data_IF_176695811742
#
_entry.id   IF_176695811742
#
_cell.length_a   1.000
_cell.length_b   1.000
_cell.length_c   1.000
_cell.angle_alpha   90.00
_cell.angle_beta   90.00
_cell.angle_gamma   90.00
#
_symmetry.space_group_name_H-M   'P 1'
#
loop_
_entity.id
_entity.type
_entity.pdbx_description
1 polymer ?
#
# COMPACT_ATOMS: atom_id res chain seq x y z
N UNK A 1 5.45 6.28 -1.05
CA UNK A 1 4.91 6.37 0.30
C UNK A 1 5.91 6.76 1.66
N UNK A 2 5.73 7.96 2.51
CA UNK A 2 6.56 7.47 3.31
C UNK A 2 5.59 7.81 4.42
N UNK A 3 6.10 6.59 5.47
CA UNK A 3 5.41 6.28 6.27
C UNK A 3 5.59 7.03 7.86
N UNK A 4 4.75 7.44 8.73
CA UNK A 4 4.71 8.58 9.73
C UNK A 4 4.83 7.55 11.21
N UNK A 5 4.33 6.32 11.17
CA UNK A 5 3.94 5.45 12.24
C UNK A 5 3.79 4.49 11.93
N UNK A 6 3.49 3.22 12.56
CA UNK A 6 3.35 1.91 12.86
C UNK A 6 2.67 1.64 14.34
N UNK A 7 1.58 1.20 14.45
CA UNK A 7 0.97 1.15 16.06
C UNK A 7 0.20 -0.28 15.99
N UNK A 8 0.69 -1.38 16.92
CA UNK A 8 -0.21 -2.13 17.08
C UNK A 8 -1.08 -2.15 17.80
N UNK A 9 -2.47 -2.47 17.28
CA UNK A 9 -4.06 -2.26 17.78
C UNK A 9 -4.84 -3.29 17.81
N UNK A 10 -5.62 -3.85 18.90
CA UNK A 10 -6.70 -4.87 18.82
C UNK A 10 -5.78 -6.23 17.69
N UNK A 11 -4.86 -6.27 18.27
CA UNK A 11 -4.32 -7.62 17.19
C UNK A 11 -3.76 -7.37 15.98
N UNK A 12 -4.00 -6.47 15.19
CA UNK A 12 -3.55 -5.76 13.73
C UNK A 12 -2.47 -4.45 14.28
N UNK A 13 -2.02 -4.41 12.58
CA UNK A 13 -1.19 -3.66 12.73
C UNK A 13 -1.30 -2.23 11.94
N UNK A 14 -1.59 -1.33 12.56
CA UNK A 14 -1.53 0.23 12.07
C UNK A 14 -0.52 0.79 11.12
N UNK A 15 -0.76 0.95 9.94
CA UNK A 15 0.22 2.07 9.41
C UNK A 15 -0.05 3.29 9.00
N UNK A 16 0.71 4.63 9.71
CA UNK A 16 0.21 5.83 9.51
C UNK A 16 0.90 6.45 8.43
N UNK A 17 -0.01 6.51 7.66
CA UNK A 17 1.20 7.76 6.41
C UNK A 17 1.62 9.22 6.37
N UNK A 18 2.86 9.66 6.42
CA UNK A 18 3.37 11.01 6.63
C UNK A 18 3.39 11.64 5.18
N UNK A 19 3.25 11.44 3.97
CA UNK A 19 3.26 11.50 2.46
C UNK A 19 2.87 10.31 1.87
N UNK A 20 1.62 10.42 0.96
CA UNK A 20 1.18 9.31 -0.08
C UNK A 20 1.04 10.08 -1.64
N UNK A 21 1.78 9.48 -2.67
CA UNK A 21 1.38 9.67 -3.37
C UNK A 21 0.61 8.48 -4.60
N UNK A 22 -0.02 8.38 -4.79
CA UNK A 22 -1.18 7.16 -5.61
C UNK A 22 -0.63 6.95 -7.08
N UNK A 23 -0.89 5.53 -7.19
CA UNK A 23 -0.06 5.19 -8.68
C UNK A 23 -1.59 4.72 -9.22
N UNK A 24 -2.23 3.64 -8.39
CA UNK A 24 -3.81 3.95 -8.85
C UNK A 24 -4.69 3.70 -7.53
N UNK A 25 -5.73 4.13 -8.28
CA UNK A 25 -7.04 4.38 -6.81
C UNK A 25 -7.86 3.50 -6.49
N UNK A 26 -7.85 2.38 -7.67
CA UNK A 26 -9.25 1.58 -7.58
C UNK A 26 -10.50 2.67 -7.49
N UNK A 27 -11.37 1.64 -6.52
CA UNK A 27 -12.29 2.70 -5.53
C UNK A 27 -12.17 3.91 -4.61
N UNK A 28 -10.68 3.97 -4.22
CA UNK A 28 -10.85 4.79 -3.48
C UNK A 28 -10.88 6.35 -3.66
N UNK A 29 -11.81 7.29 -3.55
CA UNK A 29 -11.43 8.98 -3.57
C UNK A 29 -10.48 9.58 -2.56
N UNK A 30 -10.51 10.82 -3.26
CA UNK A 30 -8.88 11.74 -3.11
C UNK A 30 -9.41 12.58 -1.61
N UNK A 31 -10.56 12.16 -1.27
CA UNK A 31 -11.03 12.62 0.18
C UNK A 31 -10.79 11.86 1.16
N UNK A 32 -11.03 10.46 0.52
CA UNK A 32 -10.54 9.14 1.55
C UNK A 32 -9.02 8.96 1.68
N UNK A 33 -8.51 9.04 0.23
CA UNK A 33 -7.02 9.12 0.38
C UNK A 33 -5.95 10.13 1.56
N UNK A 34 -6.94 10.94 1.96
CA UNK A 34 -6.47 12.13 3.08
C UNK A 34 -6.14 12.09 4.21
N UNK A 35 -7.51 10.64 4.68
CA UNK A 35 -7.77 9.97 6.13
C UNK A 35 -6.89 8.78 5.72
N UNK A 36 -6.60 8.22 4.99
CA UNK A 36 -6.11 6.40 4.54
C UNK A 36 -4.80 6.22 5.89
N UNK A 37 -5.33 5.00 6.70
CA UNK A 37 -5.03 4.24 7.65
C UNK A 37 -4.71 3.08 6.74
N UNK A 38 -3.82 2.50 6.46
CA UNK A 38 -3.66 1.03 6.49
C UNK A 38 -3.86 0.57 7.45
N UNK A 39 -4.30 -1.36 7.50
CA UNK A 39 -4.10 -2.09 8.22
C UNK A 39 -3.68 -3.42 7.82
N UNK A 40 -2.53 -3.83 8.58
CA UNK A 40 -2.62 -5.29 8.43
C UNK A 40 -3.18 -6.22 9.23
N UNK A 41 -4.39 -6.89 8.85
CA UNK A 41 -5.01 -8.01 10.11
C UNK A 41 -4.46 -9.06 10.56
N UNK A 42 -4.76 -8.88 11.97
CA UNK A 42 -4.03 -10.27 12.43
C UNK A 42 -2.75 -10.26 13.00
N UNK A 43 -1.94 -9.18 12.22
CA UNK A 43 -0.46 -8.65 11.98
C UNK A 43 -0.04 -7.79 13.23
N UNK A 44 -0.56 -7.76 14.43
CA UNK A 44 0.11 -7.32 15.65
C UNK A 44 1.79 -7.99 15.80
N UNK A 45 1.96 -9.59 15.73
CA UNK A 45 3.17 -9.93 15.62
C UNK A 45 3.99 -10.27 14.89
N UNK A 46 3.30 -10.33 13.16
CA UNK A 46 4.27 -10.75 12.33
C UNK A 46 5.26 -9.68 12.10
N UNK A 47 6.13 -10.24 11.71
CA UNK A 47 7.64 -9.43 11.52
C UNK A 47 7.79 -8.85 10.44
N UNK A 48 8.32 -7.77 10.33
CA UNK A 48 8.44 -7.07 9.03
C UNK A 48 9.34 -6.31 9.36
N UNK A 49 10.50 -6.65 8.39
CA UNK A 49 11.71 -6.05 8.64
C UNK A 49 11.53 -4.72 7.31
N UNK A 50 10.68 -5.10 6.93
CA UNK A 50 10.71 -3.93 5.80
C UNK A 50 9.90 -2.19 6.70
N UNK A 51 9.37 -2.61 7.79
CA UNK A 51 8.72 -1.42 8.59
C UNK A 51 9.84 -0.94 9.90
N UNK A 52 11.12 -2.04 9.80
CA UNK A 52 11.75 -1.44 11.10
C UNK A 52 12.58 0.06 10.95
N UNK A 53 12.65 0.40 9.33
CA UNK A 53 13.88 1.65 9.28
C UNK A 53 12.50 2.47 8.32
N UNK A 54 11.52 3.14 8.80
CA UNK A 54 10.52 4.27 8.22
C UNK A 54 11.07 5.61 7.58
N UNK A 55 12.27 5.28 7.72
CA UNK A 55 12.98 6.84 6.55
C UNK A 55 12.52 6.50 5.43
N UNK A 56 12.46 5.35 4.69
CA UNK A 56 12.66 4.87 3.15
C UNK A 56 11.90 5.37 2.84
N UNK A 57 11.23 5.28 1.51
CA UNK A 57 10.03 5.89 1.05
C UNK A 57 9.42 4.00 0.50
N UNK A 58 8.32 3.92 0.37
CA UNK A 58 7.74 2.51 0.51
C UNK A 58 6.84 2.53 -0.98
N UNK A 59 6.86 1.51 -1.70
CA UNK A 59 5.41 1.34 -2.93
C UNK A 59 4.29 0.35 -1.80
N UNK A 60 3.35 0.54 -1.72
CA UNK A 60 2.36 0.01 -0.60
C UNK A 60 1.39 -0.52 -1.88
N UNK A 61 0.54 -1.47 -1.54
CA UNK A 61 -0.72 -1.78 -2.34
C UNK A 61 -1.51 -2.34 -1.13
N UNK A 62 -2.79 -2.69 -1.57
CA UNK A 62 -3.62 -2.97 -0.57
C UNK A 62 -5.05 -2.93 -1.10
N UNK A 63 -6.20 -3.70 -0.69
CA UNK A 63 -7.68 -2.98 -1.06
C UNK A 63 -8.45 -2.73 -0.20
N UNK A 64 -9.11 -1.76 -0.14
CA UNK A 64 -10.61 -1.53 0.76
C UNK A 64 -11.34 -2.72 0.79
N UNK A 65 -11.89 -2.77 2.32
CA UNK A 65 -12.77 -4.01 2.30
C UNK A 65 -13.69 -3.23 3.47
N UNK A 66 -14.96 -2.94 2.98
CA UNK A 66 -15.77 -1.96 3.85
C UNK A 66 -15.26 -1.13 3.79
N UNK A 67 -15.09 -0.25 5.33
CA UNK A 67 -14.57 0.52 5.44
C UNK A 67 -13.25 0.07 5.81
N UNK A 68 -12.23 -0.47 5.60
CA UNK A 68 -10.95 -0.80 6.13
C UNK A 68 -9.98 -1.13 4.95
N UNK A 69 -8.75 -0.52 4.84
CA UNK A 69 -8.12 -0.27 3.90
C UNK A 69 -7.06 -1.39 4.34
N UNK A 70 -7.05 -2.47 3.83
CA UNK A 70 -6.02 -3.98 4.04
C UNK A 70 -4.39 -3.53 3.51
N UNK A 71 -3.40 -3.77 4.05
CA UNK A 71 -2.18 -4.15 3.26
C UNK A 71 -2.05 -4.96 2.72
N UNK A 72 -1.68 -5.55 1.79
CA UNK A 72 -1.72 -6.60 0.77
C UNK A 72 0.03 -7.33 0.31
N UNK A 73 0.81 -5.90 0.22
CA UNK A 73 2.03 -5.85 0.17
C UNK A 73 2.83 -4.42 0.59
N UNK A 74 4.21 -4.75 1.15
CA UNK A 74 4.94 -3.51 1.27
C UNK A 74 6.12 -3.73 0.77
N UNK A 75 6.81 -2.80 -0.39
CA UNK A 75 8.67 -2.74 -0.53
C UNK A 75 9.27 -1.60 -0.46
N UNK A 76 9.95 -1.97 -0.09
CA UNK A 76 11.23 -0.48 -0.19
C UNK A 76 11.69 0.08 -1.71
N UNK A 77 11.12 1.44 -1.79
CA UNK A 77 10.93 2.23 -2.87
C UNK A 77 12.38 3.21 -2.91
N UNK A 78 13.16 2.31 -4.16
CA UNK A 78 14.74 3.15 -4.14
C UNK A 78 13.88 4.31 -5.52
N UNK A 79 14.22 5.74 -5.38
CA UNK A 79 14.13 6.22 -6.73
C UNK A 79 14.61 6.47 -7.95
N UNK A 80 15.83 6.55 -7.42
CA UNK A 80 17.49 6.50 -7.80
C UNK A 80 17.40 5.06 -9.12
N UNK A 81 16.92 3.98 -8.30
CA UNK A 81 16.91 3.16 -9.44
C UNK A 81 15.93 3.24 -10.74
N UNK A 82 16.65 2.81 -11.75
CA UNK A 82 16.46 3.01 -13.06
C UNK A 82 14.78 1.79 -13.73
N UNK A 83 14.57 0.86 -12.78
CA UNK A 83 14.29 -0.44 -13.07
C UNK A 83 12.58 -0.14 -12.89
N UNK A 84 12.66 0.41 -10.94
CA UNK A 84 11.19 1.28 -10.54
C UNK A 84 11.31 2.59 -11.50
N UNK A 85 11.83 3.36 -12.21
CA UNK A 85 11.18 4.64 -12.66
C UNK A 85 10.64 3.62 -13.92
N UNK A 86 11.12 2.69 -14.77
CA UNK A 86 10.33 2.33 -15.88
C UNK A 86 9.03 1.32 -15.57
N UNK A 87 9.06 0.98 -14.33
CA UNK A 87 7.86 0.00 -14.00
C UNK A 87 6.84 0.92 -13.63
N UNK A 88 7.19 2.00 -12.52
CA UNK A 88 6.17 2.98 -12.61
C UNK A 88 5.92 3.70 -13.97
N UNK A 89 6.07 4.04 -15.00
CA UNK A 89 6.12 4.28 -16.34
C UNK A 89 4.44 3.59 -17.23
N UNK A 90 5.17 2.50 -16.52
CA UNK A 90 4.26 1.42 -17.36
C UNK A 90 3.48 1.22 -16.54
N UNK A 91 2.99 0.96 -15.40
CA UNK A 91 2.24 0.93 -14.32
C UNK A 91 0.89 1.88 -14.48
N UNK A 92 1.34 3.18 -14.66
CA UNK A 92 0.26 3.90 -14.91
C UNK A 92 -0.34 4.16 -15.97
N UNK A 93 -0.48 3.45 -17.13
CA UNK A 93 -0.89 3.14 -18.25
C UNK A 93 -1.18 1.76 -18.69
N UNK A 94 -0.48 1.05 -17.58
CA UNK A 94 -1.08 -0.67 -17.82
C UNK A 94 -2.68 -0.79 -18.00
N UNK A 95 -2.76 -1.43 -18.62
CA UNK A 95 -4.56 -2.11 -18.12
C UNK A 95 -4.30 -3.22 -17.31
N UNK A 96 -5.20 -3.71 -16.46
CA UNK A 96 -4.28 -5.22 -15.64
C UNK A 96 -5.52 -5.80 -16.63
N UNK A 97 -4.67 -7.41 -17.21
CA UNK A 97 -5.89 -8.16 -17.48
C UNK A 97 -7.23 -8.95 -16.85
N UNK A 98 -8.46 -8.71 -17.46
CA UNK A 98 -9.81 -9.19 -16.78
C UNK A 98 -9.68 -10.78 -17.30
N UNK A 99 -9.60 -11.43 -15.99
CA UNK A 99 -9.95 -12.86 -16.15
C UNK A 99 -11.39 -12.55 -16.36
N UNK A 100 -11.84 -13.42 -17.49
CA UNK A 100 -13.32 -13.81 -16.92
C UNK A 100 -13.78 -15.37 -15.96
N UNK A 101 -14.52 -14.58 -15.02
CA UNK A 101 -15.01 -15.78 -14.39
C UNK A 101 -15.88 -16.86 -15.22
N UNK A 102 -14.98 -18.03 -15.12
CA UNK A 102 -15.77 -18.80 -15.73
C UNK A 102 -16.73 -20.06 -14.70
N UNK A 103 -16.88 -19.82 -13.72
CA UNK A 103 -18.13 -19.87 -12.60
C UNK A 103 -19.36 -18.30 -12.77
N UNK A 104 -20.18 -19.16 -12.56
CA UNK A 104 -21.41 -18.33 -12.86
C UNK A 104 -22.22 -18.63 -11.69
#
# INVERSE_FOLDING_TARGET
MKIKEVKKENGDKKIVPKKKKPLKLGPIKKKELKRLVLVLKNGADCPCHQLDNLSHQFLIMGRKVKSQYLLTAIHKWDKKNKEFKNFMKKMKTHECPTFQSVFK
#
